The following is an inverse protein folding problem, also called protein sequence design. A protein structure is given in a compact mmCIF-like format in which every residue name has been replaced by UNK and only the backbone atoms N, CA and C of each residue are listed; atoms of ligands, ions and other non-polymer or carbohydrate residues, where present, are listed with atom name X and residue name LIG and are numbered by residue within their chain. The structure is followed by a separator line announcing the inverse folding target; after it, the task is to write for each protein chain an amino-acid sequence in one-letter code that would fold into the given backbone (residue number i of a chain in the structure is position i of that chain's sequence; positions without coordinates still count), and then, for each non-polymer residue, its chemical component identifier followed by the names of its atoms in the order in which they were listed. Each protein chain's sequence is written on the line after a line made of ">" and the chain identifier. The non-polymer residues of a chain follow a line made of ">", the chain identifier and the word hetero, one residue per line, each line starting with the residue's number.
data_IF_535708537051
#
_entry.id   IF_535708537051
#
_cell.length_a   1.000
_cell.length_b   1.000
_cell.length_c   1.000
_cell.angle_alpha   90.00
_cell.angle_beta   90.00
_cell.angle_gamma   90.00
#
_symmetry.space_group_name_H-M   'P 1'
#
loop_
_entity.id
_entity.type
_entity.pdbx_description
1 polymer ?
#
# COMPACT_ATOMS: atom_id res chain seq x y z
N UNK A 1 -14.58 -22.82 -13.42
CA UNK A 1 -13.71 -22.05 -13.47
C UNK A 1 -13.81 -20.75 -13.10
N UNK A 2 -13.18 -20.41 -12.00
CA UNK A 2 -13.70 -18.99 -10.97
C UNK A 2 -13.09 -18.09 -11.74
N UNK A 3 -13.86 -17.22 -12.24
CA UNK A 3 -13.76 -16.50 -13.52
C UNK A 3 -13.05 -15.11 -12.54
N UNK A 4 -11.95 -15.21 -12.57
CA UNK A 4 -10.73 -13.86 -11.67
C UNK A 4 -10.87 -12.91 -12.35
N UNK A 5 -12.27 -12.30 -11.68
CA UNK A 5 -12.50 -10.56 -11.82
C UNK A 5 -11.61 -9.75 -11.06
N UNK A 6 -10.67 -9.17 -11.79
CA UNK A 6 -9.36 -8.34 -11.20
C UNK A 6 -9.96 -6.88 -11.51
N UNK A 7 -10.31 -6.54 -10.49
CA UNK A 7 -10.54 -4.84 -10.74
C UNK A 7 -9.58 -4.42 -10.16
N UNK A 8 -8.62 -3.60 -11.01
CA UNK A 8 -7.56 -2.92 -11.29
C UNK A 8 -7.70 -1.71 -10.62
N UNK A 9 -9.37 -0.83 -10.37
CA UNK A 9 -9.02 0.38 -10.04
C UNK A 9 -9.55 -0.22 -7.93
N UNK A 10 -10.07 -0.99 -7.86
CA UNK A 10 -9.83 -1.76 -6.48
C UNK A 10 -8.57 -1.94 -6.10
N UNK A 11 -8.10 -2.53 -6.44
CA UNK A 11 -6.49 -2.66 -6.31
C UNK A 11 -5.25 -1.08 -6.34
N UNK A 12 -5.64 -0.05 -6.91
CA UNK A 12 -5.54 0.93 -6.99
C UNK A 12 -6.05 1.27 -5.43
N UNK A 13 -7.02 2.02 -5.33
CA UNK A 13 -8.32 2.21 -3.96
C UNK A 13 -7.34 1.35 -2.94
N UNK A 14 -6.78 0.02 -2.67
CA UNK A 14 -6.03 -0.34 -1.74
C UNK A 14 -4.87 -0.13 -1.66
N UNK A 15 -4.02 0.52 -2.52
CA UNK A 15 -2.76 0.91 -2.53
C UNK A 15 -2.63 2.39 -1.68
N UNK A 16 -3.41 3.16 -2.31
CA UNK A 16 -3.93 4.10 -1.63
C UNK A 16 -4.43 4.13 -0.23
N UNK A 17 -5.39 3.34 0.52
CA UNK A 17 -5.61 3.39 1.45
C UNK A 17 -4.15 2.89 2.51
N UNK A 18 -3.75 2.36 1.87
CA UNK A 18 -2.53 1.66 2.66
C UNK A 18 -1.20 2.68 2.65
N UNK A 19 -1.06 3.66 2.01
CA UNK A 19 -0.29 4.73 1.78
C UNK A 19 -0.85 5.47 2.60
N UNK A 20 -1.97 5.90 2.67
CA UNK A 20 -2.74 6.90 4.05
C UNK A 20 -2.09 6.15 5.52
N UNK A 21 -2.38 4.86 6.06
CA UNK A 21 -2.17 4.10 6.79
C UNK A 21 -0.36 4.39 7.13
N UNK A 22 0.51 3.85 5.94
CA UNK A 22 1.71 3.87 6.39
C UNK A 22 2.17 5.48 6.89
N UNK A 23 1.66 6.77 5.95
CA UNK A 23 1.60 7.82 6.73
C UNK A 23 1.44 8.30 7.77
N UNK A 24 0.33 7.64 8.16
CA UNK A 24 -0.30 8.46 9.66
C UNK A 24 0.57 7.69 10.84
N UNK A 25 0.76 6.46 10.38
CA UNK A 25 2.09 5.48 11.85
C UNK A 25 3.54 5.99 11.66
N UNK A 26 4.56 6.42 10.26
CA UNK A 26 5.08 7.58 10.32
C UNK A 26 4.95 8.58 10.92
N UNK A 27 3.74 9.52 10.90
CA UNK A 27 3.74 10.88 10.84
C UNK A 27 3.49 11.11 12.91
N UNK A 28 3.10 9.84 13.34
CA UNK A 28 2.56 9.55 14.59
C UNK A 28 4.39 9.64 15.50
N UNK A 29 4.68 10.92 15.82
CA UNK A 29 6.09 11.38 16.09
C UNK A 29 5.99 10.67 17.58
N UNK A 30 7.23 10.99 17.96
CA UNK A 30 7.55 10.67 19.05
C UNK A 30 7.69 11.67 20.63
N UNK A 31 6.48 12.18 21.15
CA UNK A 31 6.17 12.78 22.63
C UNK A 31 6.57 12.01 23.66
N UNK A 32 7.52 10.72 24.05
CA UNK A 32 7.48 10.44 25.06
C UNK A 32 8.27 10.75 26.01
N UNK A 33 9.39 11.69 25.91
CA UNK A 33 10.07 11.63 26.79
C UNK A 33 9.80 13.60 27.31
N UNK A 34 9.29 14.10 26.70
CA UNK A 34 8.42 15.21 26.95
C UNK A 34 7.52 14.96 27.73
N UNK A 35 6.47 14.23 28.16
CA UNK A 35 5.53 13.50 28.67
C UNK A 35 5.82 12.78 29.91
N UNK A 36 6.95 11.76 29.55
CA UNK A 36 7.23 11.46 31.08
C UNK A 36 7.73 12.37 32.01
N UNK A 37 8.60 13.18 31.06
CA UNK A 37 9.18 14.19 32.20
C UNK A 37 7.91 15.60 32.54
N UNK A 38 6.92 15.80 32.09
CA UNK A 38 5.45 16.62 32.32
C UNK A 38 4.88 15.35 33.48
N UNK A 39 5.02 14.46 33.59
CA UNK A 39 4.34 13.38 34.32
C UNK A 39 4.38 13.92 36.12
N UNK A 40 5.77 14.58 36.32
CA UNK A 40 6.32 14.99 37.52
C UNK A 40 6.28 13.90 39.14
N UNK A 41 6.36 12.69 38.43
CA UNK A 41 6.10 11.26 39.43
C UNK A 41 7.15 10.46 39.15
N UNK A 42 8.55 9.96 39.57
CA UNK A 42 8.98 9.50 38.53
C UNK A 42 8.69 7.77 38.25
N UNK A 43 8.02 6.87 39.11
CA UNK A 43 7.31 5.92 38.92
C UNK A 43 6.40 6.01 37.55
N UNK A 44 5.81 7.03 37.89
CA UNK A 44 4.79 7.32 36.40
C UNK A 44 5.39 7.73 34.97
N UNK A 45 6.74 8.54 34.90
CA UNK A 45 7.39 8.97 34.13
C UNK A 45 7.89 7.48 33.16
N UNK A 46 8.52 6.85 34.31
CA UNK A 46 9.17 5.37 33.68
C UNK A 46 7.86 4.55 33.03
N UNK A 47 6.52 4.50 33.86
CA UNK A 47 5.32 3.56 32.66
C UNK A 47 5.21 4.46 31.01
N UNK A 48 5.52 5.60 31.64
CA UNK A 48 5.07 6.91 30.20
C UNK A 48 6.42 6.26 29.50
N UNK A 49 7.19 6.01 29.67
CA UNK A 49 8.88 5.90 28.85
C UNK A 49 8.55 4.60 28.09
N UNK A 50 7.90 3.46 29.17
CA UNK A 50 8.15 2.30 28.93
C UNK A 50 6.85 1.91 27.76
N UNK A 51 5.51 2.72 28.24
CA UNK A 51 4.67 2.96 27.01
C UNK A 51 5.11 3.09 25.54
N UNK A 52 5.73 4.07 25.67
CA UNK A 52 5.74 4.99 24.73
C UNK A 52 6.93 4.56 23.48
N UNK A 53 8.36 3.57 24.19
CA UNK A 53 9.01 2.76 23.48
C UNK A 53 7.97 1.47 22.86
N UNK A 54 7.47 0.63 23.84
CA UNK A 54 6.99 -0.67 23.14
C UNK A 54 5.77 0.38 21.92
N UNK A 55 4.85 1.22 21.83
CA UNK A 55 4.43 1.97 20.94
C UNK A 55 5.02 1.69 19.86
N UNK A 56 6.04 2.26 19.55
CA UNK A 56 7.34 2.94 18.96
C UNK A 56 7.25 1.42 18.33
N UNK A 57 7.84 0.64 19.21
CA UNK A 57 8.31 -0.59 18.47
C UNK A 57 6.94 -1.28 17.56
N UNK A 58 5.70 -1.45 18.42
CA UNK A 58 4.66 -1.88 17.82
C UNK A 58 4.31 -0.74 16.13
N UNK A 59 4.22 0.38 16.54
CA UNK A 59 4.18 1.23 15.24
C UNK A 59 4.90 0.79 14.09
N UNK A 60 6.68 0.87 14.73
CA UNK A 60 7.63 -0.07 12.99
C UNK A 60 7.08 -0.97 12.84
N UNK A 61 6.90 -2.12 13.64
CA UNK A 61 6.33 -3.73 12.62
C UNK A 61 4.74 -3.96 12.21
N UNK A 62 3.86 -2.32 12.57
CA UNK A 62 2.61 -2.23 11.59
C UNK A 62 2.85 -1.66 10.09
N UNK A 63 3.86 -0.75 10.26
CA UNK A 63 4.32 0.12 9.14
C UNK A 63 5.24 -1.31 8.11
N UNK A 64 6.41 -1.91 8.62
CA UNK A 64 6.90 -3.33 7.74
C UNK A 64 5.58 -4.06 7.84
N UNK A 65 4.98 -4.00 8.16
CA UNK A 65 3.53 -5.32 7.57
C UNK A 65 2.98 -4.80 6.86
N UNK A 66 2.43 -3.16 6.55
CA UNK A 66 1.88 -2.47 5.71
C UNK A 66 2.53 -2.67 4.28
N UNK A 67 3.96 -1.90 4.41
CA UNK A 67 5.02 -1.72 3.27
C UNK A 67 4.77 -3.04 2.66
N UNK A 68 4.90 -4.16 3.06
CA UNK A 68 5.05 -5.40 3.19
C UNK A 68 3.85 -5.79 1.99
N UNK A 69 2.59 -5.71 2.15
CA UNK A 69 1.37 -5.64 1.86
C UNK A 69 1.47 -4.88 0.44
N UNK A 70 1.85 -3.70 0.55
CA UNK A 70 2.08 -2.62 -0.90
C UNK A 70 3.03 -3.50 -2.05
N UNK A 71 3.94 -3.79 -1.35
CA UNK A 71 4.69 -4.52 -3.01
C UNK A 71 4.11 -5.85 -3.10
N UNK A 72 3.49 -6.88 -2.32
CA UNK A 72 2.51 -7.68 -2.50
C UNK A 72 1.25 -7.12 -3.85
N UNK A 73 0.35 -6.27 -3.52
CA UNK A 73 -0.24 -5.46 -4.59
C UNK A 73 0.35 -4.91 -5.79
N UNK A 74 1.50 -4.02 -5.40
CA UNK A 74 2.15 -3.59 -6.50
C UNK A 74 2.42 -5.25 -7.53
N UNK A 75 3.30 -5.75 -7.17
CA UNK A 75 3.58 -6.99 -7.66
C UNK A 75 2.67 -7.63 -8.48
N UNK A 76 0.65 -7.70 -8.06
CA UNK A 76 -0.31 -8.21 -8.71
C UNK A 76 -0.61 -7.25 -9.64
N UNK A 77 -0.75 -5.89 -9.72
CA UNK A 77 -1.21 -5.17 -10.66
C UNK A 77 -0.02 -5.08 -11.40
N UNK A 78 1.06 -4.86 -11.51
CA UNK A 78 2.31 -5.13 -12.48
C UNK A 78 2.49 -6.09 -13.21
N UNK A 79 1.94 -7.51 -12.73
CA UNK A 79 1.82 -8.61 -13.62
C UNK A 79 0.18 -8.86 -14.62
N UNK A 80 -0.29 -7.74 -13.89
CA UNK A 80 -2.10 -7.92 -14.60
C UNK A 80 -1.50 -7.35 -16.04
N UNK A 81 -1.06 -5.96 -16.00
CA UNK A 81 -0.69 -4.79 -16.56
C UNK A 81 0.15 -5.37 -18.14
N UNK A 82 0.85 -6.18 -17.23
CA UNK A 82 2.19 -6.67 -18.60
C UNK A 82 1.38 -7.67 -19.49
N UNK A 83 0.55 -8.59 -18.60
CA UNK A 83 -0.38 -9.65 -19.53
C UNK A 83 -1.09 -8.91 -20.50
N UNK A 84 -1.93 -7.69 -20.03
CA UNK A 84 -2.79 -6.95 -20.42
C UNK A 84 -2.02 -6.25 -22.04
N UNK A 85 -0.92 -6.05 -21.57
CA UNK A 85 -0.31 -5.07 -22.50
C UNK A 85 0.22 -5.49 -23.68
N UNK A 86 0.61 -7.25 -23.23
CA UNK A 86 1.01 -8.26 -24.25
C UNK A 86 -0.02 -8.59 -25.41
N UNK A 87 -1.59 -9.00 -24.31
CA UNK A 87 -2.60 -9.30 -25.27
C UNK A 87 -2.85 -8.19 -26.37
N UNK A 88 -3.01 -6.78 -25.89
CA UNK A 88 -3.56 -5.74 -26.66
C UNK A 88 -2.39 -5.80 -27.84
N UNK A 89 -1.12 -5.60 -27.71
CA UNK A 89 -0.07 -5.88 -28.35
C UNK A 89 0.15 -6.93 -29.97
N UNK A 90 0.10 -7.95 -29.13
CA UNK A 90 -0.16 -9.29 -30.23
C UNK A 90 -1.95 -8.95 -30.94
N UNK A 91 -2.74 -8.46 -30.49
CA UNK A 91 -4.18 -8.28 -31.23
C UNK A 91 -4.05 -7.09 -32.24
N UNK A 92 -2.97 -5.81 -31.63
CA UNK A 92 -2.76 -5.18 -32.75
C UNK A 92 -1.73 -5.51 -34.49
N UNK A 93 -1.05 -6.14 -33.86
CA UNK A 93 0.58 -7.33 -34.52
C UNK A 93 -0.72 -8.01 -35.68
N UNK A 94 -1.59 -8.60 -34.74
CA UNK A 94 -2.50 -9.85 -35.32
C UNK A 94 -3.48 -9.03 -36.41
N UNK A 95 -3.46 -7.66 -36.49
CA UNK A 95 -4.61 -6.86 -36.97
C UNK A 95 -4.04 -6.98 -38.51
N UNK A 96 -4.17 -6.98 -39.47
CA UNK A 96 -3.78 -7.15 -40.80
C UNK A 96 -4.19 -5.26 -41.49
N UNK A 97 -2.80 -4.81 -41.88
CA UNK A 97 -2.91 -3.46 -42.32
C UNK A 97 -4.25 -3.32 -43.77
N UNK A 98 -5.40 -3.22 -43.15
CA UNK A 98 -6.23 -2.98 -44.70
C UNK A 98 -8.02 -3.83 -44.41
N UNK A 99 -8.69 -2.64 -43.78
CA UNK A 99 -10.25 -2.74 -44.51
C UNK A 99 -10.25 -0.80 -44.51
N UNK A 100 -10.48 -0.72 -45.87
CA UNK A 100 -11.09 0.10 -46.74
C UNK A 100 -12.22 -0.23 -45.69
N UNK A 101 -13.23 1.44 -45.55
CA UNK A 101 -14.55 1.23 -45.04
C UNK A 101 -15.12 1.01 -46.43
N UNK A 102 -16.05 -0.19 -45.53
CA UNK A 102 -17.93 -0.57 -46.53
C UNK A 102 -18.30 0.46 -46.41
N UNK A 103 -19.05 1.12 -47.52
CA UNK A 103 -20.12 2.20 -47.67
C UNK A 103 -21.46 1.38 -47.62
N UNK A 104 -22.00 1.44 -47.00
CA UNK A 104 -23.72 1.74 -46.78
C UNK A 104 -24.14 2.59 -46.29
#
# INVERSE_FOLDING_TARGET
>A
MSDLIINLQLLHQLRDDLDAVVAEFTNADDFSDDVATATGHDGLGGHVTDFAHKWNDKRKAMTEAVEGLQKKISGITDGFTQVDDGLAKALTDAAPAGQPGVPV
#
